data_IF_509195657631
#
_entry.id   IF_509195657631
#
_cell.length_a   1.000
_cell.length_b   1.000
_cell.length_c   1.000
_cell.angle_alpha   90.00
_cell.angle_beta   90.00
_cell.angle_gamma   90.00
#
_symmetry.space_group_name_H-M   'P 1'
#
loop_
_entity.id
_entity.type
_entity.pdbx_description
1 polymer ?
2 non-polymer ?
3 non-polymer ?
4 non-polymer ?
5 non-polymer ?
6 water ?
#
# COMPACT_ATOMS: atom_id res chain seq x y z
N UNK A 13 -7.27 21.05 -14.84
CA UNK A 13 -6.68 19.93 -15.56
C UNK A 13 -5.84 19.08 -14.61
N UNK A 14 -5.05 19.75 -13.78
CA UNK A 14 -4.12 19.05 -12.91
C UNK A 14 -4.85 18.41 -11.72
N UNK A 15 -4.33 17.27 -11.31
CA UNK A 15 -4.79 16.61 -10.10
C UNK A 15 -4.69 17.56 -8.90
N UNK A 16 -5.73 17.55 -8.07
CA UNK A 16 -5.73 18.31 -6.82
C UNK A 16 -5.49 17.33 -5.67
N UNK A 17 -4.38 17.43 -4.95
CA UNK A 17 -4.11 16.47 -3.87
C UNK A 17 -5.18 16.56 -2.79
N UNK A 18 -5.72 15.42 -2.36
CA UNK A 18 -6.62 15.41 -1.20
C UNK A 18 -5.92 15.94 0.04
N UNK A 19 -6.66 16.34 1.07
CA UNK A 19 -6.03 16.71 2.34
C UNK A 19 -5.28 15.54 2.95
N UNK A 20 -4.31 15.85 3.79
CA UNK A 20 -3.45 14.83 4.38
C UNK A 20 -4.18 14.11 5.51
N UNK A 21 -4.03 12.78 5.55
CA UNK A 21 -4.56 12.00 6.65
C UNK A 21 -3.73 12.24 7.93
N UNK A 22 -4.22 11.80 9.10
CA UNK A 22 -3.45 12.02 10.33
C UNK A 22 -2.14 11.24 10.33
N UNK A 23 -1.13 11.86 10.92
CA UNK A 23 0.13 11.21 11.21
C UNK A 23 0.34 11.25 12.70
N UNK A 24 0.64 10.10 13.28
CA UNK A 24 0.92 10.00 14.71
C UNK A 24 2.40 9.67 14.89
N UNK A 25 3.03 10.31 15.86
CA UNK A 25 4.43 10.06 16.21
C UNK A 25 4.44 9.66 17.68
N UNK A 26 4.05 8.42 17.99
CA UNK A 26 3.96 8.01 19.40
C UNK A 26 5.32 8.08 20.09
N UNK A 27 5.32 8.55 21.33
CA UNK A 27 6.47 8.39 22.19
C UNK A 27 6.66 6.91 22.50
N UNK A 28 7.77 6.59 23.17
CA UNK A 28 8.08 5.20 23.47
C UNK A 28 7.02 4.58 24.35
N UNK A 29 6.47 5.34 25.30
CA UNK A 29 5.40 4.81 26.15
C UNK A 29 4.18 4.44 25.32
N UNK A 30 3.74 5.34 24.43
CA UNK A 30 2.55 5.08 23.62
C UNK A 30 2.77 3.95 22.62
N UNK A 31 4.02 3.71 22.21
CA UNK A 31 4.37 2.70 21.21
C UNK A 31 4.38 1.28 21.75
N UNK A 32 3.78 1.02 22.91
CA UNK A 32 3.94 -0.29 23.55
C UNK A 32 3.18 -1.39 22.83
N UNK A 33 2.03 -1.08 22.23
CA UNK A 33 1.18 -2.13 21.67
C UNK A 33 0.31 -1.58 20.54
N UNK A 34 0.38 -2.16 19.34
CA UNK A 34 -0.44 -1.64 18.23
C UNK A 34 -1.93 -1.60 18.54
N UNK A 35 -2.49 -2.66 19.12
CA UNK A 35 -3.93 -2.70 19.35
C UNK A 35 -4.36 -1.62 20.35
N UNK A 36 -3.61 -1.48 21.45
CA UNK A 36 -3.93 -0.43 22.41
C UNK A 36 -3.79 0.96 21.78
N UNK A 37 -2.73 1.16 20.98
CA UNK A 37 -2.52 2.46 20.36
C UNK A 37 -3.62 2.77 19.34
N UNK A 38 -3.91 1.82 18.46
CA UNK A 38 -4.95 2.04 17.45
C UNK A 38 -6.29 2.30 18.10
N UNK A 39 -6.60 1.56 19.16
CA UNK A 39 -7.81 1.85 19.91
C UNK A 39 -7.86 3.28 20.44
N UNK A 40 -6.70 3.82 20.83
CA UNK A 40 -6.70 5.17 21.37
C UNK A 40 -6.82 6.23 20.28
N UNK A 41 -6.23 6.01 19.11
CA UNK A 41 -6.34 7.03 18.05
C UNK A 41 -7.61 6.88 17.25
N UNK A 42 -8.35 5.80 17.45
CA UNK A 42 -9.54 5.50 16.66
C UNK A 42 -10.54 6.64 16.51
N UNK A 43 -10.86 7.43 17.56
CA UNK A 43 -11.86 8.49 17.35
C UNK A 43 -11.50 9.45 16.24
N UNK A 44 -10.20 9.71 16.02
CA UNK A 44 -9.77 10.54 14.91
C UNK A 44 -9.58 9.74 13.64
N UNK A 45 -8.77 8.67 13.72
CA UNK A 45 -8.37 7.96 12.51
C UNK A 45 -9.54 7.25 11.84
N UNK A 46 -10.56 6.84 12.59
CA UNK A 46 -11.69 6.20 11.91
C UNK A 46 -12.48 7.20 11.07
N UNK A 47 -12.36 8.50 11.37
CA UNK A 47 -12.97 9.54 10.56
C UNK A 47 -12.17 9.89 9.31
N UNK A 48 -10.94 9.39 9.19
CA UNK A 48 -10.18 9.59 7.95
C UNK A 48 -9.96 8.29 7.19
N UNK A 49 -10.30 7.14 7.77
CA UNK A 49 -10.19 5.86 7.09
C UNK A 49 -8.78 5.30 7.13
N UNK A 50 -7.79 6.15 6.89
CA UNK A 50 -6.39 5.73 6.98
C UNK A 50 -5.66 6.68 7.90
N UNK A 51 -4.58 6.18 8.51
CA UNK A 51 -3.67 7.06 9.22
C UNK A 51 -2.26 6.51 9.08
N UNK A 52 -1.30 7.37 9.35
CA UNK A 52 0.10 7.00 9.30
C UNK A 52 0.67 7.05 10.71
N UNK A 53 1.54 6.09 11.02
CA UNK A 53 2.19 6.01 12.32
C UNK A 53 3.69 6.00 12.10
N UNK A 54 4.38 6.98 12.67
CA UNK A 54 5.83 7.02 12.62
C UNK A 54 6.40 6.48 13.91
N UNK A 55 7.10 5.35 13.89
CA UNK A 55 7.68 4.78 15.11
C UNK A 55 8.71 5.72 15.72
N UNK A 56 9.06 5.54 16.99
CA UNK A 56 10.14 6.35 17.57
C UNK A 56 11.40 6.21 16.75
N UNK A 57 12.21 7.28 16.73
CA UNK A 57 13.33 7.35 15.81
C UNK A 57 14.29 6.16 15.95
N UNK A 58 14.43 5.63 17.16
CA UNK A 58 15.36 4.53 17.40
C UNK A 58 14.78 3.16 17.10
N UNK A 59 13.52 3.07 16.67
CA UNK A 59 12.91 1.79 16.32
C UNK A 59 13.21 1.53 14.85
N UNK A 60 14.17 0.64 14.58
CA UNK A 60 14.62 0.37 13.21
C UNK A 60 14.86 -1.12 13.03
N UNK A 61 13.85 -1.86 12.57
CA UNK A 61 14.02 -3.30 12.37
C UNK A 61 14.95 -3.58 11.20
N UNK A 62 15.76 -4.62 11.28
CA UNK A 62 16.57 -5.02 10.13
C UNK A 62 15.73 -5.74 9.10
N UNK A 63 16.17 -5.68 7.85
CA UNK A 63 15.44 -6.33 6.77
C UNK A 63 15.85 -7.80 6.71
N UNK A 64 14.89 -8.71 6.87
CA UNK A 64 15.20 -10.11 7.12
C UNK A 64 14.71 -11.05 6.01
N UNK A 65 14.42 -10.54 4.82
CA UNK A 65 14.12 -11.42 3.70
C UNK A 65 15.41 -12.10 3.23
N UNK A 66 15.24 -13.31 2.67
CA UNK A 66 16.36 -14.03 2.05
C UNK A 66 16.59 -13.41 0.68
N UNK A 67 17.40 -12.36 0.65
CA UNK A 67 17.58 -11.57 -0.57
C UNK A 67 18.31 -12.37 -1.64
N UNK A 68 19.12 -13.35 -1.24
CA UNK A 68 19.83 -14.17 -2.21
C UNK A 68 18.87 -14.86 -3.15
N UNK A 69 17.89 -15.59 -2.60
CA UNK A 69 16.98 -16.39 -3.41
C UNK A 69 15.69 -15.65 -3.77
N UNK A 70 15.52 -14.40 -3.35
CA UNK A 70 14.28 -13.67 -3.63
C UNK A 70 14.09 -13.51 -5.13
N UNK A 71 13.20 -14.29 -5.71
CA UNK A 71 12.89 -14.23 -7.13
C UNK A 71 11.38 -14.17 -7.27
N UNK A 72 10.91 -13.46 -8.29
CA UNK A 72 9.47 -13.32 -8.42
C UNK A 72 9.14 -12.87 -9.83
N UNK A 73 7.89 -13.11 -10.21
CA UNK A 73 7.37 -12.67 -11.50
C UNK A 73 6.26 -11.65 -11.25
N UNK A 74 6.54 -10.37 -11.46
CA UNK A 74 5.56 -9.34 -11.12
C UNK A 74 4.43 -9.30 -12.14
N UNK A 75 3.28 -8.79 -11.69
CA UNK A 75 2.14 -8.68 -12.57
C UNK A 75 2.25 -7.40 -13.38
N UNK A 76 1.76 -7.45 -14.61
CA UNK A 76 1.85 -6.30 -15.51
C UNK A 76 0.64 -5.41 -15.28
N UNK A 77 0.87 -4.10 -15.20
CA UNK A 77 -0.18 -3.13 -14.97
C UNK A 77 -0.17 -2.09 -16.09
N UNK A 78 -1.27 -2.02 -16.84
CA UNK A 78 -1.47 -0.98 -17.84
C UNK A 78 -2.31 0.12 -17.22
N UNK A 79 -1.72 1.31 -17.10
CA UNK A 79 -2.35 2.35 -16.28
C UNK A 79 -3.71 2.76 -16.83
N UNK A 80 -3.84 2.81 -18.15
CA UNK A 80 -5.07 3.30 -18.78
C UNK A 80 -5.96 2.18 -19.30
N UNK A 81 -5.89 0.99 -18.70
CA UNK A 81 -6.66 -0.15 -19.25
C UNK A 81 -8.16 0.11 -19.23
N UNK A 82 -8.66 0.84 -18.22
CA UNK A 82 -10.09 1.10 -18.14
C UNK A 82 -10.52 2.12 -19.19
N UNK A 83 -9.79 3.22 -19.30
CA UNK A 83 -10.05 4.18 -20.37
C UNK A 83 -9.92 3.55 -21.74
N UNK A 84 -9.17 2.45 -21.85
CA UNK A 84 -9.04 1.76 -23.14
C UNK A 84 -10.34 1.11 -23.59
N UNK A 85 -11.26 0.80 -22.65
CA UNK A 85 -12.58 0.31 -23.03
C UNK A 85 -13.40 1.43 -23.66
N UNK A 86 -13.31 2.63 -23.12
CA UNK A 86 -14.07 3.77 -23.61
C UNK A 86 -13.58 4.21 -24.98
N UNK A 98 5.33 -7.63 -23.44
CA UNK A 98 5.18 -9.06 -23.19
C UNK A 98 4.54 -9.33 -21.83
N UNK A 99 4.30 -10.61 -21.57
CA UNK A 99 3.61 -11.08 -20.39
C UNK A 99 4.34 -10.77 -19.09
N UNK A 100 5.48 -11.42 -18.89
CA UNK A 100 6.07 -11.49 -17.56
C UNK A 100 7.50 -11.97 -17.63
N UNK A 101 8.41 -11.23 -17.00
CA UNK A 101 9.78 -11.63 -16.78
C UNK A 101 9.99 -11.95 -15.32
N UNK A 102 10.86 -12.93 -15.04
CA UNK A 102 11.24 -13.22 -13.67
C UNK A 102 12.35 -12.27 -13.25
N UNK A 103 12.23 -11.70 -12.04
CA UNK A 103 13.24 -10.80 -11.53
C UNK A 103 13.81 -11.34 -10.21
N UNK A 104 14.99 -10.84 -9.87
CA UNK A 104 15.42 -10.79 -8.49
C UNK A 104 15.09 -9.41 -7.93
N UNK A 105 15.18 -9.27 -6.60
CA UNK A 105 15.04 -7.94 -6.02
C UNK A 105 15.98 -6.96 -6.68
N UNK A 106 17.23 -7.38 -6.91
CA UNK A 106 18.22 -6.47 -7.48
C UNK A 106 17.85 -6.08 -8.91
N UNK A 107 17.52 -7.07 -9.74
CA UNK A 107 17.26 -6.74 -11.15
C UNK A 107 15.94 -6.00 -11.31
N UNK A 108 14.96 -6.28 -10.45
CA UNK A 108 13.74 -5.46 -10.46
C UNK A 108 14.05 -4.02 -10.08
N UNK A 109 14.88 -3.83 -9.06
CA UNK A 109 15.27 -2.47 -8.69
C UNK A 109 15.98 -1.74 -9.81
N UNK A 110 16.87 -2.43 -10.52
CA UNK A 110 17.57 -1.78 -11.62
C UNK A 110 16.60 -1.40 -12.74
N UNK A 111 15.63 -2.26 -13.02
CA UNK A 111 14.61 -1.95 -14.01
C UNK A 111 13.76 -0.77 -13.55
N UNK A 112 13.38 -0.79 -12.27
CA UNK A 112 12.49 0.23 -11.73
C UNK A 112 13.14 1.60 -11.72
N UNK A 113 14.40 1.67 -11.29
CA UNK A 113 15.10 2.95 -11.27
C UNK A 113 15.33 3.46 -12.68
N UNK A 114 15.70 2.57 -13.60
CA UNK A 114 15.90 2.97 -15.00
C UNK A 114 14.62 3.51 -15.60
N UNK A 115 13.49 2.83 -15.33
CA UNK A 115 12.21 3.29 -15.85
C UNK A 115 11.91 4.70 -15.36
N UNK A 116 12.02 4.91 -14.05
CA UNK A 116 11.63 6.21 -13.49
C UNK A 116 12.58 7.31 -13.94
N UNK A 117 13.88 7.05 -13.92
CA UNK A 117 14.81 8.12 -14.29
C UNK A 117 14.70 8.43 -15.78
N UNK A 118 14.46 7.41 -16.62
CA UNK A 118 14.20 7.67 -18.03
C UNK A 118 12.89 8.42 -18.24
N UNK A 119 11.86 8.05 -17.48
CA UNK A 119 10.54 8.65 -17.67
C UNK A 119 10.58 10.15 -17.37
N UNK A 120 11.16 10.53 -16.23
CA UNK A 120 11.19 11.93 -15.82
C UNK A 120 12.45 12.66 -16.25
N UNK A 121 13.44 11.96 -16.80
CA UNK A 121 14.68 12.58 -17.27
C UNK A 121 15.40 13.29 -16.11
N UNK A 122 15.46 12.64 -14.95
CA UNK A 122 16.19 13.16 -13.80
C UNK A 122 16.48 12.01 -12.86
N UNK A 123 17.42 12.17 -11.93
CA UNK A 123 17.67 11.11 -10.94
C UNK A 123 16.39 10.77 -10.17
N UNK A 124 16.23 9.49 -9.83
CA UNK A 124 14.95 9.03 -9.29
C UNK A 124 14.58 9.78 -8.01
N UNK A 125 15.56 10.08 -7.17
CA UNK A 125 15.31 10.74 -5.89
C UNK A 125 15.02 12.22 -6.03
N UNK A 126 15.19 12.80 -7.22
CA UNK A 126 14.94 14.21 -7.43
C UNK A 126 13.53 14.48 -7.96
N UNK A 127 12.76 13.44 -8.24
CA UNK A 127 11.42 13.63 -8.79
C UNK A 127 10.48 13.96 -7.65
N UNK A 128 9.83 15.11 -7.65
CA UNK A 128 8.94 15.46 -6.53
C UNK A 128 7.77 14.51 -6.47
N UNK A 129 7.38 14.14 -5.25
CA UNK A 129 6.24 13.23 -5.08
C UNK A 129 4.97 13.80 -5.71
N UNK A 130 4.79 15.13 -5.67
CA UNK A 130 3.60 15.72 -6.28
C UNK A 130 3.60 15.56 -7.79
N UNK A 131 4.77 15.55 -8.41
CA UNK A 131 4.85 15.35 -9.85
C UNK A 131 4.53 13.91 -10.24
N UNK A 132 5.07 12.94 -9.50
CA UNK A 132 4.71 11.54 -9.77
C UNK A 132 3.21 11.36 -9.59
N UNK A 133 2.65 11.93 -8.54
CA UNK A 133 1.21 11.82 -8.30
C UNK A 133 0.42 12.43 -9.45
N UNK A 134 0.77 13.66 -9.86
CA UNK A 134 0.05 14.30 -10.94
C UNK A 134 0.16 13.50 -12.23
N UNK A 135 1.34 12.95 -12.50
CA UNK A 135 1.54 12.21 -13.73
C UNK A 135 0.85 10.85 -13.68
N UNK A 136 0.84 10.21 -12.50
CA UNK A 136 0.10 8.96 -12.36
C UNK A 136 -1.34 9.11 -12.81
N UNK A 137 -2.02 10.13 -12.27
CA UNK A 137 -3.45 10.26 -12.56
C UNK A 137 -3.70 10.75 -13.97
N UNK A 138 -2.77 11.55 -14.53
CA UNK A 138 -2.87 11.88 -15.95
C UNK A 138 -2.77 10.62 -16.82
N UNK A 139 -1.82 9.75 -16.50
CA UNK A 139 -1.63 8.55 -17.31
C UNK A 139 -2.79 7.59 -17.18
N UNK A 140 -3.41 7.52 -16.01
CA UNK A 140 -4.53 6.60 -15.81
C UNK A 140 -5.68 6.95 -16.74
N UNK A 141 -5.86 8.25 -17.02
CA UNK A 141 -6.95 8.70 -17.86
C UNK A 141 -6.53 8.97 -19.30
N UNK A 142 -5.27 8.77 -19.65
CA UNK A 142 -4.75 9.16 -20.96
C UNK A 142 -5.06 8.08 -22.00
N UNK A 143 -5.74 8.48 -23.07
CA UNK A 143 -5.97 7.58 -24.20
C UNK A 143 -4.87 7.69 -25.25
N UNK A 144 -3.93 8.61 -25.09
CA UNK A 144 -2.90 8.86 -26.09
C UNK A 144 -1.56 8.21 -25.78
N UNK A 145 -1.25 8.04 -24.49
CA UNK A 145 0.00 7.42 -24.06
C UNK A 145 -0.33 6.17 -23.26
N UNK A 146 0.28 5.05 -23.64
CA UNK A 146 0.07 3.76 -22.98
C UNK A 146 1.33 3.45 -22.17
N UNK A 147 1.23 3.60 -20.86
CA UNK A 147 2.34 3.30 -19.96
C UNK A 147 2.03 2.00 -19.24
N UNK A 148 3.01 1.10 -19.23
CA UNK A 148 2.87 -0.23 -18.66
C UNK A 148 3.97 -0.42 -17.62
N UNK A 149 3.57 -0.78 -16.40
CA UNK A 149 4.54 -1.03 -15.35
C UNK A 149 4.29 -2.44 -14.78
N UNK A 150 5.08 -2.79 -13.77
CA UNK A 150 5.10 -4.14 -13.22
C UNK A 150 5.08 -4.00 -11.71
N UNK A 151 4.39 -4.91 -11.04
CA UNK A 151 4.22 -4.84 -9.59
C UNK A 151 4.49 -6.22 -9.01
N UNK A 152 5.49 -6.32 -8.13
CA UNK A 152 5.69 -7.56 -7.40
C UNK A 152 4.69 -7.67 -6.26
N UNK A 153 3.43 -7.96 -6.59
CA UNK A 153 2.34 -7.86 -5.63
C UNK A 153 1.92 -9.23 -5.13
N UNK A 154 1.43 -9.27 -3.89
CA UNK A 154 0.92 -10.49 -3.29
C UNK A 154 1.97 -11.60 -3.26
N UNK A 155 3.18 -11.25 -2.85
CA UNK A 155 4.22 -12.23 -2.61
C UNK A 155 4.05 -12.71 -1.17
N UNK A 156 3.78 -14.00 -1.00
CA UNK A 156 3.56 -14.51 0.35
C UNK A 156 4.86 -14.44 1.16
N UNK A 157 4.76 -13.98 2.40
CA UNK A 157 5.94 -13.98 3.27
C UNK A 157 6.42 -15.40 3.59
N UNK A 158 5.62 -16.42 3.31
CA UNK A 158 6.11 -17.79 3.49
C UNK A 158 7.12 -18.19 2.42
N UNK A 159 7.16 -17.49 1.29
CA UNK A 159 8.04 -17.86 0.18
C UNK A 159 9.51 -17.61 0.53
N UNK A 160 9.87 -16.35 0.72
CA UNK A 160 11.26 -16.00 1.02
C UNK A 160 11.41 -15.39 2.40
N UNK A 161 10.37 -15.47 3.22
CA UNK A 161 10.44 -14.92 4.55
C UNK A 161 9.77 -13.56 4.62
N UNK A 162 9.41 -13.20 5.84
CA UNK A 162 8.96 -11.85 6.13
C UNK A 162 10.13 -10.88 5.99
N UNK A 163 9.80 -9.60 5.78
CA UNK A 163 10.80 -8.56 5.92
C UNK A 163 11.22 -8.31 7.36
N UNK A 164 10.34 -8.63 8.33
CA UNK A 164 10.67 -8.60 9.73
C UNK A 164 11.37 -9.89 10.15
N UNK A 165 12.30 -9.82 11.09
CA UNK A 165 12.87 -11.05 11.63
C UNK A 165 11.81 -11.80 12.42
N UNK A 166 11.83 -13.13 12.31
CA UNK A 166 10.93 -14.00 13.05
C UNK A 166 11.74 -15.09 13.72
N UNK A 167 11.34 -15.46 14.94
CA UNK A 167 11.98 -16.57 15.65
C UNK A 167 11.41 -17.91 15.16
N UNK A 168 11.63 -18.17 13.88
CA UNK A 168 11.11 -19.36 13.22
C UNK A 168 12.13 -20.48 13.08
N UNK A 169 13.40 -20.23 13.39
CA UNK A 169 14.44 -21.21 13.16
C UNK A 169 14.84 -21.40 11.72
N UNK A 170 14.25 -20.65 10.79
CA UNK A 170 14.55 -20.76 9.37
C UNK A 170 15.53 -19.68 8.90
N UNK A 171 16.08 -18.89 9.81
CA UNK A 171 17.06 -17.87 9.48
C UNK A 171 17.73 -17.42 10.77
N UNK A 172 18.86 -16.73 10.62
CA UNK A 172 19.63 -16.28 11.76
C UNK A 172 19.07 -14.97 12.31
N UNK A 173 18.91 -14.90 13.63
CA UNK A 173 18.49 -13.69 14.31
C UNK A 173 19.64 -13.26 15.23
N UNK A 174 20.17 -12.07 14.98
CA UNK A 174 21.19 -11.49 15.84
C UNK A 174 20.55 -10.99 17.12
N UNK A 175 21.33 -10.83 18.20
CA UNK A 175 20.73 -10.35 19.46
C UNK A 175 20.04 -9.01 19.32
N UNK A 176 20.66 -8.04 18.65
CA UNK A 176 20.06 -6.72 18.49
C UNK A 176 18.79 -6.75 17.66
N UNK A 177 18.47 -7.87 17.02
CA UNK A 177 17.26 -8.02 16.23
C UNK A 177 16.15 -8.76 16.97
N UNK A 178 16.42 -9.32 18.14
CA UNK A 178 15.41 -10.11 18.82
C UNK A 178 14.23 -9.25 19.26
N UNK A 179 14.50 -8.04 19.73
CA UNK A 179 13.41 -7.14 20.13
C UNK A 179 12.43 -6.90 18.99
N UNK A 180 12.92 -6.88 17.74
CA UNK A 180 12.02 -6.70 16.63
C UNK A 180 11.27 -7.98 16.29
N UNK A 181 11.89 -9.14 16.51
CA UNK A 181 11.19 -10.39 16.28
C UNK A 181 10.05 -10.58 17.29
N UNK A 182 10.20 -10.00 18.48
CA UNK A 182 9.18 -10.10 19.52
C UNK A 182 8.29 -8.86 19.59
N UNK A 183 8.53 -7.86 18.75
CA UNK A 183 7.79 -6.61 18.83
C UNK A 183 6.34 -6.80 18.42
N UNK A 184 5.43 -6.15 19.15
CA UNK A 184 4.03 -6.15 18.76
C UNK A 184 3.79 -5.48 17.42
N UNK A 185 4.71 -4.64 16.97
CA UNK A 185 4.59 -3.98 15.67
C UNK A 185 5.21 -4.79 14.53
N UNK A 186 5.87 -5.90 14.84
CA UNK A 186 6.21 -6.89 13.83
C UNK A 186 4.91 -7.46 13.26
N UNK A 187 4.69 -7.30 11.96
CA UNK A 187 3.41 -7.71 11.36
C UNK A 187 3.16 -9.20 11.49
N UNK A 188 4.18 -10.00 11.76
CA UNK A 188 3.94 -11.41 12.03
C UNK A 188 3.35 -11.65 13.41
N UNK A 189 3.31 -10.63 14.26
CA UNK A 189 2.79 -10.78 15.62
C UNK A 189 1.43 -10.10 15.79
N UNK A 190 0.76 -9.73 14.71
CA UNK A 190 -0.57 -9.16 14.82
C UNK A 190 -1.60 -10.26 15.07
N UNK A 191 -2.64 -9.99 15.86
CA UNK A 191 -3.72 -10.98 16.00
C UNK A 191 -4.50 -11.06 14.70
N UNK A 192 -4.62 -12.28 14.15
CA UNK A 192 -5.25 -12.48 12.85
C UNK A 192 -6.45 -13.41 12.90
N UNK A 193 -6.73 -14.04 14.05
CA UNK A 193 -7.87 -14.94 14.15
C UNK A 193 -9.13 -14.15 14.48
N UNK A 194 -10.19 -14.42 13.74
CA UNK A 194 -11.50 -13.82 14.00
C UNK A 194 -12.27 -14.69 14.99
N UNK A 195 -12.97 -14.04 15.91
CA UNK A 195 -13.74 -14.76 16.92
C UNK A 195 -15.07 -15.21 16.33
N UNK A 196 -15.41 -16.47 16.57
CA UNK A 196 -16.69 -17.04 16.13
C UNK A 196 -16.86 -18.40 16.77
N UNK A 197 -18.11 -18.86 16.85
CA UNK A 197 -18.37 -20.25 17.22
C UNK A 197 -17.91 -21.18 16.10
N UNK A 198 -17.87 -20.68 14.87
CA UNK A 198 -17.49 -21.46 13.70
C UNK A 198 -15.97 -21.63 13.61
N UNK A 209 -3.74 -14.91 7.04
CA UNK A 209 -2.98 -15.82 7.89
C UNK A 209 -1.56 -15.30 8.13
N UNK A 210 -0.86 -14.93 7.06
CA UNK A 210 0.50 -14.42 7.16
C UNK A 210 0.60 -13.12 6.37
N UNK A 211 1.65 -12.33 6.60
CA UNK A 211 1.78 -11.07 5.85
C UNK A 211 2.06 -11.32 4.37
N UNK A 212 1.65 -10.36 3.57
CA UNK A 212 1.94 -10.34 2.13
C UNK A 212 2.95 -9.24 1.85
N UNK A 213 3.75 -9.45 0.80
CA UNK A 213 4.82 -8.53 0.43
C UNK A 213 4.53 -7.87 -0.91
N UNK A 214 4.96 -6.62 -1.06
CA UNK A 214 4.74 -5.84 -2.27
C UNK A 214 6.05 -5.18 -2.68
N UNK A 215 6.56 -5.54 -3.84
CA UNK A 215 7.77 -4.91 -4.38
C UNK A 215 7.30 -3.93 -5.45
N UNK A 216 7.40 -2.63 -5.15
CA UNK A 216 6.85 -1.61 -6.00
C UNK A 216 7.89 -1.02 -6.95
N UNK A 217 7.38 -0.45 -8.03
CA UNK A 217 8.13 0.50 -8.86
C UNK A 217 7.24 1.70 -9.12
N UNK A 218 7.84 2.75 -9.69
CA UNK A 218 7.06 3.94 -9.99
C UNK A 218 5.83 3.59 -10.80
N UNK A 219 4.67 4.05 -10.33
CA UNK A 219 3.33 4.00 -10.92
C UNK A 219 2.66 2.65 -10.67
N UNK A 220 3.33 1.66 -10.11
CA UNK A 220 2.63 0.44 -9.75
C UNK A 220 1.61 0.79 -8.68
N UNK A 221 0.48 0.07 -8.67
CA UNK A 221 -0.64 0.63 -7.92
C UNK A 221 -1.58 -0.45 -7.45
N UNK A 222 -2.46 -0.06 -6.54
CA UNK A 222 -3.59 -0.88 -6.10
C UNK A 222 -4.86 -0.05 -6.14
N UNK A 223 -5.95 -0.61 -6.68
CA UNK A 223 -7.15 0.18 -6.86
C UNK A 223 -8.02 0.11 -5.59
N UNK A 224 -9.17 0.78 -5.63
CA UNK A 224 -9.97 0.99 -4.44
C UNK A 224 -10.57 -0.33 -3.96
N UNK A 225 -10.43 -0.61 -2.66
CA UNK A 225 -11.00 -1.84 -2.14
C UNK A 225 -11.11 -1.71 -0.63
N UNK A 226 -11.89 -2.61 -0.04
CA UNK A 226 -11.87 -2.83 1.40
C UNK A 226 -11.44 -4.27 1.63
N UNK A 227 -11.14 -4.59 2.88
CA UNK A 227 -10.63 -5.92 3.19
C UNK A 227 -11.76 -6.92 3.39
N UNK A 228 -11.45 -8.18 3.15
CA UNK A 228 -12.39 -9.24 3.49
C UNK A 228 -12.77 -9.12 4.96
N UNK A 229 -14.04 -9.39 5.26
CA UNK A 229 -14.60 -9.29 6.61
C UNK A 229 -14.50 -7.87 7.17
N UNK A 230 -14.27 -6.88 6.32
CA UNK A 230 -14.10 -5.48 6.72
C UNK A 230 -12.97 -5.32 7.74
N UNK A 231 -11.93 -6.14 7.63
CA UNK A 231 -10.89 -6.15 8.63
C UNK A 231 -10.08 -4.86 8.57
N UNK A 232 -9.41 -4.55 9.69
CA UNK A 232 -8.29 -3.62 9.65
C UNK A 232 -7.18 -4.19 8.79
N UNK A 233 -6.29 -3.31 8.31
CA UNK A 233 -5.02 -3.76 7.77
C UNK A 233 -3.93 -2.84 8.28
N UNK A 234 -2.74 -3.39 8.41
CA UNK A 234 -1.59 -2.60 8.81
C UNK A 234 -0.49 -2.86 7.79
N UNK A 235 0.22 -1.81 7.42
CA UNK A 235 1.11 -1.80 6.26
C UNK A 235 2.42 -1.16 6.68
N UNK A 236 3.53 -1.83 6.43
CA UNK A 236 4.84 -1.29 6.79
C UNK A 236 5.72 -1.20 5.55
N UNK A 237 6.34 -0.04 5.35
CA UNK A 237 7.25 0.17 4.22
C UNK A 237 8.66 -0.08 4.74
N UNK A 238 9.25 -1.21 4.35
CA UNK A 238 10.57 -1.56 4.87
C UNK A 238 11.65 -0.64 4.35
N UNK A 239 11.62 -0.35 3.04
CA UNK A 239 12.64 0.51 2.46
C UNK A 239 12.14 0.99 1.11
N UNK A 240 12.87 1.94 0.56
CA UNK A 240 12.63 2.41 -0.79
C UNK A 240 11.86 3.72 -0.83
N UNK A 241 11.41 4.05 -2.04
CA UNK A 241 10.72 5.30 -2.28
C UNK A 241 9.30 5.20 -1.73
N UNK A 242 8.65 6.35 -1.50
CA UNK A 242 7.38 6.34 -0.76
C UNK A 242 6.26 5.60 -1.48
N UNK A 243 5.26 5.23 -0.70
CA UNK A 243 4.02 4.65 -1.20
C UNK A 243 2.93 5.70 -0.94
N UNK A 244 2.27 6.14 -1.99
CA UNK A 244 1.27 7.17 -1.87
C UNK A 244 -0.10 6.51 -1.67
N UNK A 245 -0.84 6.95 -0.67
CA UNK A 245 -2.09 6.34 -0.26
C UNK A 245 -3.24 7.31 -0.42
N UNK A 246 -4.44 6.76 -0.67
CA UNK A 246 -5.69 7.50 -0.56
C UNK A 246 -6.64 6.65 0.27
N UNK A 247 -7.38 7.31 1.16
CA UNK A 247 -8.31 6.59 2.03
C UNK A 247 -9.62 7.34 2.14
N UNK A 248 -10.69 6.58 2.38
CA UNK A 248 -12.04 7.09 2.55
C UNK A 248 -12.57 6.54 3.87
N UNK A 249 -13.08 7.39 4.79
CA UNK A 249 -13.59 6.86 6.05
C UNK A 249 -14.78 5.96 5.83
N UNK A 250 -14.96 5.00 6.74
CA UNK A 250 -16.01 4.01 6.58
C UNK A 250 -17.41 4.62 6.56
N UNK A 251 -17.61 5.76 7.24
CA UNK A 251 -18.96 6.33 7.19
C UNK A 251 -19.32 6.77 5.78
N UNK A 252 -18.34 6.89 4.89
CA UNK A 252 -18.60 7.22 3.48
C UNK A 252 -18.48 6.02 2.56
N UNK A 253 -18.45 4.80 3.10
CA UNK A 253 -18.29 3.62 2.24
C UNK A 253 -19.41 3.53 1.21
N UNK A 254 -20.67 3.65 1.65
CA UNK A 254 -21.78 3.52 0.73
C UNK A 254 -21.81 4.64 -0.31
N UNK A 255 -21.39 5.84 0.06
CA UNK A 255 -21.31 6.93 -0.90
C UNK A 255 -20.30 6.61 -1.99
N UNK A 256 -19.13 6.11 -1.60
CA UNK A 256 -18.14 5.71 -2.60
C UNK A 256 -18.66 4.59 -3.48
N UNK A 257 -19.34 3.59 -2.89
CA UNK A 257 -19.86 2.51 -3.71
C UNK A 257 -20.90 3.04 -4.70
N UNK A 258 -21.67 4.03 -4.29
CA UNK A 258 -22.67 4.60 -5.20
C UNK A 258 -22.00 5.36 -6.35
N UNK A 259 -20.96 6.15 -6.06
CA UNK A 259 -20.23 6.85 -7.13
C UNK A 259 -19.64 5.83 -8.10
N UNK A 260 -19.00 4.79 -7.56
CA UNK A 260 -18.49 3.71 -8.40
C UNK A 260 -19.57 3.15 -9.31
N UNK A 261 -20.73 2.81 -8.73
CA UNK A 261 -21.79 2.22 -9.53
C UNK A 261 -22.30 3.18 -10.60
N UNK A 262 -22.28 4.48 -10.31
CA UNK A 262 -22.73 5.45 -11.30
C UNK A 262 -21.72 5.57 -12.43
N UNK A 263 -20.42 5.54 -12.12
CA UNK A 263 -19.39 5.85 -13.09
C UNK A 263 -18.65 4.63 -13.65
N UNK A 264 -18.83 3.45 -13.06
CA UNK A 264 -18.14 2.27 -13.57
C UNK A 264 -18.71 1.87 -14.94
N UNK A 265 -17.89 1.25 -15.78
CA UNK A 265 -18.41 0.67 -17.03
C UNK A 265 -19.60 -0.24 -16.76
N UNK A 266 -20.61 -0.14 -17.63
CA UNK A 266 -21.83 -0.92 -17.44
C UNK A 266 -21.56 -2.43 -17.44
N UNK A 267 -20.57 -2.87 -18.21
CA UNK A 267 -20.22 -4.29 -18.22
C UNK A 267 -19.74 -4.77 -16.86
N UNK A 268 -19.20 -3.85 -16.05
CA UNK A 268 -18.72 -4.21 -14.72
C UNK A 268 -19.69 -3.77 -13.62
N UNK A 269 -20.74 -3.05 -13.96
CA UNK A 269 -21.61 -2.46 -12.94
C UNK A 269 -22.29 -3.54 -12.10
N UNK A 270 -22.71 -4.62 -12.74
CA UNK A 270 -23.43 -5.69 -12.06
C UNK A 270 -22.52 -6.70 -11.37
N UNK A 271 -21.21 -6.54 -11.49
CA UNK A 271 -20.31 -7.54 -10.93
C UNK A 271 -20.35 -7.52 -9.40
N UNK A 272 -20.19 -8.68 -8.76
CA UNK A 272 -20.02 -8.72 -7.30
C UNK A 272 -18.83 -7.88 -6.88
N UNK A 273 -18.95 -7.29 -5.68
CA UNK A 273 -17.95 -6.36 -5.17
C UNK A 273 -16.53 -6.94 -5.20
N UNK A 274 -16.39 -8.23 -4.85
CA UNK A 274 -15.06 -8.84 -4.80
C UNK A 274 -14.42 -8.89 -6.18
N UNK A 275 -15.23 -9.03 -7.23
CA UNK A 275 -14.70 -8.98 -8.58
C UNK A 275 -14.57 -7.55 -9.09
N UNK A 276 -15.55 -6.70 -8.79
CA UNK A 276 -15.47 -5.31 -9.20
C UNK A 276 -14.21 -4.64 -8.65
N UNK A 277 -13.82 -4.98 -7.41
CA UNK A 277 -12.64 -4.42 -6.78
C UNK A 277 -11.33 -4.79 -7.46
N UNK A 278 -11.36 -5.69 -8.45
CA UNK A 278 -10.14 -5.94 -9.23
C UNK A 278 -9.84 -4.80 -10.19
N UNK A 279 -10.82 -3.93 -10.47
CA UNK A 279 -10.74 -2.91 -11.51
C UNK A 279 -11.42 -1.62 -11.07
N UNK A 280 -11.48 -1.37 -9.77
CA UNK A 280 -12.09 -0.15 -9.26
C UNK A 280 -11.08 0.99 -9.23
N UNK A 281 -10.56 1.33 -10.41
CA UNK A 281 -9.65 2.46 -10.53
C UNK A 281 -10.47 3.74 -10.63
N UNK A 282 -10.18 4.72 -9.76
CA UNK A 282 -10.90 5.98 -9.86
C UNK A 282 -10.08 7.12 -9.28
N UNK A 283 -10.01 8.20 -10.06
CA UNK A 283 -9.33 9.41 -9.64
C UNK A 283 -9.95 9.95 -8.36
N UNK A 284 -9.17 10.16 -7.30
CA UNK A 284 -9.72 10.71 -6.04
C UNK A 284 -10.51 11.99 -6.21
N UNK A 285 -10.13 12.85 -7.16
CA UNK A 285 -10.88 14.10 -7.39
C UNK A 285 -12.29 13.81 -7.88
N UNK A 286 -12.50 12.73 -8.63
CA UNK A 286 -13.85 12.39 -9.06
C UNK A 286 -14.71 12.06 -7.84
N UNK A 287 -14.17 11.25 -6.91
CA UNK A 287 -14.86 10.97 -5.66
C UNK A 287 -15.12 12.26 -4.88
N UNK A 288 -14.09 13.12 -4.76
CA UNK A 288 -14.23 14.36 -4.01
C UNK A 288 -15.29 15.28 -4.63
N UNK A 289 -15.35 15.34 -5.95
CA UNK A 289 -16.38 16.16 -6.58
C UNK A 289 -17.78 15.65 -6.28
N UNK A 290 -17.91 14.35 -6.02
CA UNK A 290 -19.19 13.75 -5.68
C UNK A 290 -19.45 13.71 -4.17
N UNK A 291 -18.73 14.53 -3.39
CA UNK A 291 -18.97 14.66 -1.97
C UNK A 291 -18.31 13.60 -1.09
N UNK A 292 -17.50 12.72 -1.67
CA UNK A 292 -16.84 11.68 -0.88
C UNK A 292 -15.59 12.25 -0.23
N UNK A 293 -15.44 12.16 1.09
CA UNK A 293 -14.20 12.60 1.74
C UNK A 293 -13.07 11.64 1.40
N UNK A 294 -11.95 12.20 0.94
CA UNK A 294 -10.76 11.45 0.60
C UNK A 294 -9.58 12.10 1.30
N UNK A 295 -8.72 11.28 1.90
CA UNK A 295 -7.48 11.75 2.48
C UNK A 295 -6.32 11.05 1.79
N UNK A 296 -5.14 11.67 1.83
CA UNK A 296 -3.95 11.13 1.20
C UNK A 296 -2.82 11.08 2.22
N UNK A 297 -1.80 10.27 1.91
CA UNK A 297 -0.52 10.42 2.59
C UNK A 297 0.56 9.80 1.71
N UNK A 298 1.78 10.28 1.91
CA UNK A 298 2.98 9.59 1.42
C UNK A 298 3.55 8.81 2.58
N UNK A 299 3.53 7.50 2.47
CA UNK A 299 4.16 6.62 3.46
C UNK A 299 5.63 6.47 3.08
N UNK A 300 6.52 6.94 3.94
CA UNK A 300 7.95 6.80 3.72
C UNK A 300 8.48 5.55 4.40
N UNK A 301 9.68 5.14 4.02
CA UNK A 301 10.31 3.96 4.59
C UNK A 301 10.36 4.07 6.12
N UNK A 302 10.06 2.97 6.78
CA UNK A 302 10.05 2.95 8.23
C UNK A 302 8.75 3.39 8.86
N UNK A 303 7.72 3.67 8.06
CA UNK A 303 6.44 4.16 8.58
C UNK A 303 5.33 3.15 8.33
N UNK A 304 4.37 3.10 9.25
CA UNK A 304 3.19 2.26 9.16
C UNK A 304 2.01 3.05 8.63
N UNK A 305 1.15 2.38 7.88
CA UNK A 305 -0.17 2.90 7.53
C UNK A 305 -1.21 1.89 8.01
N UNK A 306 -2.20 2.37 8.74
CA UNK A 306 -3.30 1.55 9.22
C UNK A 306 -4.57 1.95 8.47
N UNK A 307 -5.29 0.96 7.97
CA UNK A 307 -6.61 1.19 7.40
C UNK A 307 -7.66 0.61 8.34
N UNK A 308 -8.72 1.38 8.56
CA UNK A 308 -9.74 0.99 9.53
C UNK A 308 -10.81 0.16 8.86
N UNK A 309 -11.68 -0.49 9.63
CA UNK A 309 -12.68 -1.38 9.03
C UNK A 309 -13.55 -0.67 8.01
N UNK A 310 -13.68 -1.27 6.84
CA UNK A 310 -14.52 -0.78 5.75
C UNK A 310 -14.09 0.60 5.27
N UNK A 311 -12.83 0.95 5.48
CA UNK A 311 -12.25 2.17 4.93
C UNK A 311 -11.68 1.84 3.55
N UNK A 312 -12.32 2.35 2.49
CA UNK A 312 -11.82 2.12 1.14
C UNK A 312 -10.47 2.79 0.98
N UNK A 313 -9.56 2.11 0.28
CA UNK A 313 -8.22 2.68 0.10
C UNK A 313 -7.64 2.21 -1.23
N UNK A 314 -6.69 3.00 -1.72
CA UNK A 314 -6.03 2.77 -2.99
C UNK A 314 -4.74 3.55 -2.97
N UNK A 315 -3.85 3.24 -3.90
CA UNK A 315 -2.58 3.96 -3.88
C UNK A 315 -1.67 3.55 -5.01
N UNK A 316 -0.46 4.12 -4.97
CA UNK A 316 0.54 3.78 -5.98
C UNK A 316 1.92 4.05 -5.39
N UNK A 317 2.92 3.44 -5.99
CA UNK A 317 4.28 3.58 -5.48
C UNK A 317 5.03 4.67 -6.25
N UNK A 318 5.81 5.45 -5.50
CA UNK A 318 6.61 6.52 -6.10
C UNK A 318 7.85 5.99 -6.79
N UNK A 319 8.27 4.77 -6.47
CA UNK A 319 9.49 4.23 -7.03
C UNK A 319 9.76 2.88 -6.42
N UNK A 320 10.98 2.38 -6.62
CA UNK A 320 11.41 1.09 -6.09
C UNK A 320 11.25 1.05 -4.58
N UNK A 321 10.41 0.13 -4.08
CA UNK A 321 10.24 0.01 -2.63
C UNK A 321 9.80 -1.41 -2.28
N UNK A 322 9.60 -1.63 -0.98
CA UNK A 322 9.34 -2.96 -0.46
C UNK A 322 8.44 -2.81 0.76
N UNK A 323 7.22 -3.33 0.67
CA UNK A 323 6.22 -3.18 1.71
C UNK A 323 5.72 -4.54 2.17
N UNK A 324 5.19 -4.56 3.39
CA UNK A 324 4.63 -5.78 3.98
C UNK A 324 3.32 -5.39 4.64
N UNK A 325 2.29 -6.25 4.49
CA UNK A 325 0.95 -5.90 4.93
C UNK A 325 0.23 -7.13 5.47
N UNK A 326 -0.64 -6.91 6.45
CA UNK A 326 -1.46 -8.00 6.98
C UNK A 326 -2.78 -7.42 7.47
N UNK A 327 -3.82 -8.25 7.40
CA UNK A 327 -5.12 -7.91 7.97
C UNK A 327 -5.17 -8.41 9.42
N UNK A 328 -5.84 -7.65 10.27
CA UNK A 328 -5.98 -8.04 11.67
C UNK A 328 -7.34 -7.62 12.17
N UNK A 329 -7.78 -8.28 13.23
CA UNK A 329 -9.05 -7.97 13.87
C UNK A 329 -8.81 -7.57 15.32
N UNK A 330 -9.71 -6.73 15.85
CA UNK A 330 -9.58 -6.21 17.20
C UNK A 330 -10.61 -6.82 18.14
#
# INVERSE_FOLDING_TARGET
HNMAGVGPGGYAAEFVPPPECPVFEPSWEEFTDPLSFIGRIRPLAEKTGICKIRPPKDWQPPFACEVKSFRFTPRVQRLNELEAMTRVRPREAFGFEQAVREYTLQSFGEMADNFKSDYFNMPVHMVPTELVEKEFWRLVSSIEEDVIVEYGADISSKDFGSGFPVKDGRRKILPEEEEYALSGWNLNNMPVLEQSVLAHINVDISGMKVPWLYVGMCFSSFCWHIEDHWSYSINYLHWGEPKTWYGVPSHAAEQLEEVMRELAPELFESQPDLLHQLVTIMNPNVLMEHGVPVYRTNQCAGEFVVTFPRAYHSGFNQGYNFAEAVNFCT
#
